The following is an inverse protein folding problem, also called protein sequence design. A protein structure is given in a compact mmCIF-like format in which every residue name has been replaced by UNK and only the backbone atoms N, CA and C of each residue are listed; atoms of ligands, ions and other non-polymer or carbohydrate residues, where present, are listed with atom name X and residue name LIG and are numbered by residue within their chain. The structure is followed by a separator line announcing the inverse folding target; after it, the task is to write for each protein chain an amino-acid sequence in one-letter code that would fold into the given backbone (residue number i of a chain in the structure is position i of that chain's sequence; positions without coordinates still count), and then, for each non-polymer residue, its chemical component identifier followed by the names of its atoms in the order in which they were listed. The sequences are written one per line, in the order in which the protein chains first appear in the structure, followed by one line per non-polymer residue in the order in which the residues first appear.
data_IF_241071746286
#
_entry.id   IF_241071746286
#
_cell.length_a   1.000
_cell.length_b   1.000
_cell.length_c   1.000
_cell.angle_alpha   90.00
_cell.angle_beta   90.00
_cell.angle_gamma   90.00
#
_symmetry.space_group_name_H-M   'P 1'
#
loop_
_entity.id
_entity.type
_entity.pdbx_description
1 polymer ?
#
# COMPACT_ATOMS: atom_id res chain seq x y z
N UNK A 1 6.62 12.91 -4.63
CA UNK A 1 5.59 13.52 -5.00
C UNK A 1 4.70 11.95 -4.18
N UNK A 2 3.71 12.81 -3.73
CA UNK A 2 2.77 12.27 -3.13
C UNK A 2 1.49 11.44 -4.28
N UNK A 3 0.93 10.41 -3.52
CA UNK A 3 -0.09 10.01 -4.56
C UNK A 3 -1.28 11.27 -5.15
N UNK A 4 -1.83 12.05 -4.29
CA UNK A 4 -2.73 12.72 -4.18
C UNK A 4 -2.00 14.03 -5.61
N UNK A 5 -0.89 14.30 -4.99
CA UNK A 5 -0.09 15.09 -5.93
C UNK A 5 0.01 14.66 -7.35
N UNK A 6 0.80 12.96 -7.46
CA UNK A 6 0.50 12.44 -9.02
C UNK A 6 -0.62 12.37 -9.66
N UNK A 7 -1.95 12.46 -9.02
CA UNK A 7 -3.57 12.33 -9.44
C UNK A 7 -3.27 13.64 -10.04
N UNK A 8 -3.62 14.62 -9.29
CA UNK A 8 -3.44 16.03 -9.24
C UNK A 8 -2.63 16.70 -10.91
N UNK A 9 -1.22 15.99 -10.51
CA UNK A 9 -0.80 16.63 -12.54
C UNK A 9 -1.10 16.03 -13.56
N UNK A 10 -1.17 14.41 -13.09
CA UNK A 10 -2.14 13.77 -14.61
C UNK A 10 -3.50 14.10 -15.24
N UNK A 11 -4.42 14.94 -13.70
CA UNK A 11 -5.46 15.18 -14.21
C UNK A 11 -5.60 16.65 -14.72
N UNK A 12 -4.62 17.28 -13.98
CA UNK A 12 -3.80 18.88 -15.14
C UNK A 12 -3.46 18.85 -16.48
N UNK A 13 -2.74 17.80 -16.30
CA UNK A 13 -2.49 17.75 -17.80
C UNK A 13 -3.01 16.91 -18.77
N UNK A 14 -4.26 16.48 -18.40
CA UNK A 14 -5.47 16.16 -18.89
C UNK A 14 -6.74 17.11 -19.04
N UNK A 15 -6.21 18.55 -18.70
CA UNK A 15 -7.23 19.31 -18.81
C UNK A 15 -8.79 18.41 -18.29
N UNK A 16 -8.57 18.41 -17.04
CA UNK A 16 -9.89 17.29 -16.67
C UNK A 16 -10.17 18.09 -15.10
N UNK A 17 -11.20 18.71 -15.33
CA UNK A 17 -12.20 19.16 -13.29
C UNK A 17 -11.65 17.50 -12.65
N UNK A 18 -11.23 18.06 -11.22
CA UNK A 18 -11.87 16.89 -10.00
C UNK A 18 -13.33 16.08 -10.30
N UNK A 19 -14.56 17.23 -10.90
CA UNK A 19 -15.82 16.83 -10.77
C UNK A 19 -15.91 15.16 -12.13
N UNK A 20 -15.15 15.96 -13.36
CA UNK A 20 -15.04 14.73 -14.36
C UNK A 20 -13.99 14.01 -14.13
N UNK A 21 -13.07 13.57 -13.07
CA UNK A 21 -12.28 12.91 -13.10
C UNK A 21 -13.00 12.03 -12.03
N UNK A 22 -13.99 11.80 -11.38
CA UNK A 22 -14.80 11.61 -10.18
C UNK A 22 -15.71 10.69 -10.94
N UNK A 23 -16.41 11.39 -12.31
CA UNK A 23 -17.46 10.56 -12.99
C UNK A 23 -17.03 9.45 -13.72
N UNK A 24 -15.64 9.44 -14.11
CA UNK A 24 -15.35 8.56 -14.96
C UNK A 24 -14.01 7.39 -14.21
N UNK A 25 -14.08 7.37 -12.95
CA UNK A 25 -13.66 6.77 -11.86
C UNK A 25 -14.64 5.84 -10.92
N UNK A 26 -16.15 6.74 -11.38
CA UNK A 26 -17.50 6.37 -10.77
C UNK A 26 -17.04 6.27 -8.74
N UNK A 27 -16.68 7.51 -8.67
CA UNK A 27 -16.60 8.25 -7.64
C UNK A 27 -17.24 9.54 -7.06
N UNK A 28 -17.30 9.96 -5.78
CA UNK A 28 -17.67 11.22 -5.56
C UNK A 28 -16.91 12.14 -5.69
N UNK A 29 -17.02 13.45 -5.84
CA UNK A 29 -16.34 14.50 -6.15
C UNK A 29 -15.53 14.66 -4.78
N UNK A 30 -16.14 14.51 -3.68
CA UNK A 30 -15.58 14.51 -2.29
C UNK A 30 -14.13 13.64 -1.96
N UNK A 31 -14.39 12.66 -2.74
CA UNK A 31 -13.42 11.50 -2.90
C UNK A 31 -11.91 11.81 -3.55
N UNK A 32 -11.88 12.19 -4.93
CA UNK A 32 -10.88 13.28 -5.54
C UNK A 32 -10.56 13.56 -4.56
N UNK A 33 -11.44 14.61 -3.68
CA UNK A 33 -10.65 15.63 -3.28
C UNK A 33 -9.83 15.25 -1.87
N UNK A 34 -10.21 14.39 -1.01
CA UNK A 34 -9.79 13.65 -0.28
C UNK A 34 -8.32 12.82 -0.62
N UNK A 35 -8.30 12.93 -1.80
CA UNK A 35 -7.30 12.15 -2.53
C UNK A 35 -6.10 13.41 -2.97
N UNK A 36 -6.51 14.12 -3.46
CA UNK A 36 -5.33 15.43 -3.94
C UNK A 36 -4.98 16.56 -3.20
N UNK A 37 -5.96 16.65 -1.89
CA UNK A 37 -6.01 17.68 -1.15
C UNK A 37 -5.37 16.85 0.43
N UNK A 38 -6.76 15.82 1.15
CA UNK A 38 -6.17 15.81 2.62
C UNK A 38 -5.36 14.57 2.64
N UNK A 39 -4.01 14.03 1.59
CA UNK A 39 -3.41 12.78 1.25
C UNK A 39 -3.63 11.81 1.78
N UNK A 40 -5.04 11.48 1.56
CA UNK A 40 -5.86 10.55 1.36
C UNK A 40 -5.71 9.31 0.10
N UNK A 41 -5.34 8.35 0.19
CA UNK A 41 -5.50 7.36 -0.98
C UNK A 41 -6.59 6.27 -0.95
N UNK A 42 -6.88 5.56 -2.16
CA UNK A 42 -7.46 4.13 -2.26
C UNK A 42 -7.42 3.18 -1.42
N UNK A 43 -8.73 2.56 -0.78
CA UNK A 43 -8.37 1.84 -0.09
C UNK A 43 -9.07 0.74 -0.54
N UNK A 44 -8.31 0.38 -2.06
CA UNK A 44 -9.12 -0.96 -2.96
C UNK A 44 -8.47 -0.75 -4.28
N UNK A 45 -7.58 -2.10 -4.76
CA UNK A 45 -6.89 -1.94 -5.95
C UNK A 45 -7.31 -2.12 -7.23
N UNK A 46 -9.14 -2.16 -6.96
CA UNK A 46 -9.65 -1.72 -8.08
C UNK A 46 -9.65 -0.44 -8.54
N UNK A 47 -9.89 0.64 -7.39
CA UNK A 47 -9.94 1.97 -7.24
C UNK A 47 -8.54 2.57 -8.24
N UNK A 48 -7.21 2.20 -7.49
CA UNK A 48 -6.58 2.17 -8.59
C UNK A 48 -6.23 1.62 -9.97
N UNK A 49 -6.98 0.91 -10.70
CA UNK A 49 -7.14 0.55 -11.96
C UNK A 49 -7.82 1.54 -12.43
N UNK A 50 -9.12 1.77 -11.74
CA UNK A 50 -10.18 3.24 -12.36
C UNK A 50 -9.18 4.19 -12.79
N UNK A 51 -8.42 4.38 -12.03
CA UNK A 51 -7.76 5.99 -11.79
C UNK A 51 -7.22 5.94 -13.28
N UNK A 52 -5.99 4.77 -13.19
CA UNK A 52 -4.90 4.45 -14.01
C UNK A 52 -5.43 4.59 -15.65
N UNK A 53 -6.74 4.19 -15.62
CA UNK A 53 -7.01 3.88 -17.05
C UNK A 53 -7.62 5.23 -17.17
N UNK A 54 -8.70 5.93 -16.33
CA UNK A 54 -8.79 7.52 -17.01
C UNK A 54 -7.75 8.45 -16.85
N UNK A 55 -6.60 8.20 -16.07
CA UNK A 55 -5.63 9.33 -16.24
C UNK A 55 -4.34 8.61 -17.13
N UNK A 56 -4.41 7.10 -17.80
CA UNK A 56 -3.74 6.68 -18.74
C UNK A 56 -3.02 6.69 -18.55
N UNK A 57 -2.12 5.97 -17.11
CA UNK A 57 -1.17 5.94 -16.86
C UNK A 57 -1.08 4.54 -15.87
N UNK A 58 0.56 3.85 -16.16
CA UNK A 58 0.64 2.44 -14.86
C UNK A 58 -0.28 2.67 -13.68
N UNK A 59 -0.59 1.75 -13.02
CA UNK A 59 -0.48 1.67 -11.45
C UNK A 59 0.24 1.67 -10.87
N UNK A 60 1.27 0.81 -10.61
CA UNK A 60 2.59 1.48 -10.50
C UNK A 60 3.10 2.77 -10.16
N UNK A 61 2.82 3.84 -11.19
CA UNK A 61 2.98 5.15 -11.32
C UNK A 61 1.99 5.72 -9.96
N UNK A 62 0.95 5.49 -9.90
CA UNK A 62 0.37 6.08 -8.89
C UNK A 62 0.48 5.43 -7.46
N UNK A 63 0.60 4.24 -7.34
CA UNK A 63 0.77 3.55 -5.83
C UNK A 63 2.32 3.18 -5.60
N UNK A 64 3.11 3.78 -4.46
CA UNK A 64 3.73 3.63 -3.68
C UNK A 64 3.54 1.88 -3.31
N UNK A 65 4.49 1.43 -2.75
CA UNK A 65 5.21 0.04 -1.72
C UNK A 65 4.24 0.23 -0.60
N UNK A 66 4.56 1.50 -0.15
CA UNK A 66 3.56 1.63 1.69
C UNK A 66 2.37 1.28 1.32
N UNK A 67 1.70 2.44 0.13
CA UNK A 67 0.45 2.34 0.09
C UNK A 67 -0.07 0.98 -0.39
N UNK A 68 0.67 0.56 -1.42
CA UNK A 68 0.39 -1.13 -1.77
C UNK A 68 0.06 -1.89 -0.24
N UNK A 69 0.62 -1.85 0.22
CA UNK A 69 1.31 -2.65 1.78
C UNK A 69 -0.23 -2.71 2.23
N UNK A 70 -0.37 -0.99 2.92
CA UNK A 70 -1.87 -0.84 3.53
C UNK A 70 -2.81 -0.59 2.96
N UNK A 71 -2.95 -0.76 1.13
CA UNK A 71 -4.31 -1.16 0.94
C UNK A 71 -4.21 -3.01 0.97
N UNK A 72 -3.43 -3.38 0.63
CA UNK A 72 -3.75 -4.91 1.14
C UNK A 72 -4.18 -5.09 2.40
N UNK A 73 -3.57 -4.74 3.43
CA UNK A 73 -4.13 -4.43 5.03
C UNK A 73 -5.53 -4.15 5.10
N UNK A 74 -5.65 -3.04 4.21
CA UNK A 74 -7.55 -3.00 4.24
C UNK A 74 -8.38 -3.92 3.71
N UNK A 75 -7.56 -4.35 2.16
CA UNK A 75 -8.32 -4.99 1.55
C UNK A 75 -8.81 -6.95 2.10
N UNK A 76 -7.93 -7.16 3.06
CA UNK A 76 -7.95 -8.22 4.12
C UNK A 76 -8.34 -8.34 5.45
N UNK A 77 -8.43 -7.09 6.07
CA UNK A 77 -8.34 -6.73 7.32
C UNK A 77 -9.75 -5.73 7.78
N UNK A 78 -9.89 -4.85 6.73
CA UNK A 78 -10.78 -3.57 7.01
C UNK A 78 -9.94 -2.36 6.97
N UNK A 79 -10.28 -1.33 7.73
CA UNK A 79 -10.02 0.07 7.91
C UNK A 79 -8.77 -0.08 9.81
N UNK A 80 -9.15 -1.61 10.20
CA UNK A 80 -8.29 -2.04 11.53
C UNK A 80 -7.03 -2.72 11.12
N UNK A 81 -6.83 -3.52 9.84
CA UNK A 81 -5.60 -3.33 9.29
C UNK A 81 -4.54 -2.48 8.90
N UNK A 82 -5.58 -1.77 7.95
CA UNK A 82 -4.67 -0.78 7.06
C UNK A 82 -4.20 0.25 8.43
N UNK A 83 -4.88 0.87 9.73
CA UNK A 83 -4.32 1.33 10.40
C UNK A 83 -3.17 0.84 11.46
N UNK A 84 -3.30 -0.37 11.36
CA UNK A 84 -1.98 -1.20 12.17
C UNK A 84 -1.01 -1.40 11.34
N UNK A 85 -1.16 -1.49 9.81
CA UNK A 85 0.19 -1.77 8.87
C UNK A 85 0.61 -0.39 8.96
N UNK A 86 -0.02 1.00 8.99
CA UNK A 86 0.47 2.26 8.77
C UNK A 86 1.15 2.28 10.38
N UNK A 87 0.72 2.22 11.01
CA UNK A 87 1.30 1.61 12.75
C UNK A 87 2.65 1.23 12.70
N UNK A 88 2.91 -0.06 12.08
CA UNK A 88 3.72 -0.41 12.10
C UNK A 88 5.09 0.36 11.25
N UNK A 89 4.43 0.77 9.98
CA UNK A 89 5.72 1.00 9.04
C UNK A 89 6.26 2.48 9.67
N UNK A 90 4.93 3.17 10.48
CA UNK A 90 5.52 4.70 10.83
C UNK A 90 6.25 4.57 12.32
N UNK A 91 6.34 3.53 12.69
CA UNK A 91 7.39 3.05 13.73
C UNK A 91 8.42 2.10 13.74
N UNK A 92 8.80 1.98 12.50
CA UNK A 92 9.81 1.37 11.80
C UNK A 92 10.72 2.20 11.52
N UNK A 93 9.73 3.47 10.88
CA UNK A 93 10.36 4.84 9.75
C UNK A 93 11.56 5.76 11.20
N UNK A 94 10.36 5.37 12.05
CA UNK A 94 11.26 6.28 13.33
C UNK A 94 11.83 5.88 13.94
N UNK A 95 12.07 4.76 14.30
CA UNK A 95 13.25 3.51 14.74
C UNK A 95 14.80 4.05 13.94
N UNK A 96 14.52 4.05 12.76
CA UNK A 96 15.83 3.83 11.74
C UNK A 96 16.01 5.70 11.94
N UNK A 97 14.94 6.55 12.04
CA UNK A 97 15.65 8.13 11.75
C UNK A 97 15.59 8.76 12.99
N UNK A 98 15.47 7.71 14.04
CA UNK A 98 15.44 8.59 15.51
C UNK A 98 16.80 8.90 16.32
N UNK A 99 18.08 7.98 15.31
CA UNK A 99 19.09 8.39 15.74
C UNK A 99 19.74 7.97 17.12
N UNK A 100 18.74 7.10 17.66
CA UNK A 100 19.23 6.44 18.73
C UNK A 100 19.87 5.22 19.09
N UNK A 101 19.71 4.53 17.43
CA UNK A 101 19.82 2.86 17.48
C UNK A 101 21.42 2.91 16.39
N UNK A 102 22.41 1.88 17.60
CA UNK A 102 23.41 2.40 16.74
C UNK A 102 23.50 1.46 15.50
N UNK A 103 23.97 1.06 13.94
CA UNK A 103 23.62 0.42 13.23
C UNK A 103 23.56 -0.81 13.49
N UNK A 104 24.77 -1.65 14.26
CA UNK A 104 24.26 -3.00 15.12
C UNK A 104 23.17 -3.04 15.53
N UNK A 105 22.53 -2.23 16.09
CA UNK A 105 20.87 -2.60 16.69
C UNK A 105 19.92 -2.57 15.40
N UNK A 106 20.21 -1.83 14.38
CA UNK A 106 19.51 -1.84 13.00
C UNK A 106 19.63 -2.88 12.76
N UNK A 107 20.86 -3.78 12.38
CA UNK A 107 21.10 -4.68 11.42
C UNK A 107 20.12 -6.35 12.97
N UNK A 108 20.36 -6.26 13.99
CA UNK A 108 19.68 -7.30 14.84
C UNK A 108 18.20 -7.25 15.16
N UNK A 109 17.90 -5.81 14.85
CA UNK A 109 15.98 -5.77 14.18
C UNK A 109 15.69 -5.85 13.10
N UNK A 110 16.41 -6.00 12.05
CA UNK A 110 16.27 -6.58 10.74
C UNK A 110 16.51 -7.82 10.41
N UNK A 111 17.44 -8.50 11.24
CA UNK A 111 17.53 -10.08 11.12
C UNK A 111 16.53 -10.15 12.37
N UNK A 112 16.18 -10.27 13.07
CA UNK A 112 14.64 -10.53 14.00
C UNK A 112 13.61 -10.42 13.35
N UNK A 113 13.07 -9.27 12.45
CA UNK A 113 12.17 -9.30 11.61
C UNK A 113 12.16 -10.46 10.36
N UNK A 114 13.10 -10.60 9.76
CA UNK A 114 13.38 -11.69 8.74
C UNK A 114 13.15 -13.22 9.61
N UNK A 115 13.53 -13.78 10.42
CA UNK A 115 13.79 -14.67 11.60
C UNK A 115 11.98 -14.42 12.00
N UNK A 116 11.25 -13.83 12.03
CA UNK A 116 10.04 -14.00 12.82
C UNK A 116 9.09 -14.26 11.14
N UNK A 117 9.54 -13.62 10.06
CA UNK A 117 8.95 -14.25 8.77
C UNK A 117 9.32 -15.46 8.06
N UNK A 118 10.11 -16.39 8.40
CA UNK A 118 10.84 -17.43 8.15
C UNK A 118 10.03 -18.32 9.21
N UNK A 119 10.29 -18.32 10.07
CA UNK A 119 9.54 -19.20 11.12
C UNK A 119 7.51 -19.16 11.05
N UNK A 120 7.44 -18.00 10.81
CA UNK A 120 5.98 -18.07 9.78
C UNK A 120 5.84 -18.91 8.91
N UNK A 121 6.10 -18.66 7.86
CA UNK A 121 6.63 -20.03 6.48
C UNK A 121 6.91 -21.29 6.74
N UNK A 122 7.91 -21.30 7.84
CA UNK A 122 8.11 -23.17 8.17
C UNK A 122 6.68 -23.44 8.85
N UNK A 123 6.04 -22.95 9.89
CA UNK A 123 5.04 -23.05 10.74
C UNK A 123 3.70 -23.61 9.87
N UNK A 124 3.20 -22.40 8.45
CA UNK A 124 2.88 -22.19 7.76
C UNK A 124 2.90 -23.82 7.00
N UNK A 125 4.04 -23.95 6.53
CA UNK A 125 4.29 -25.49 5.70
C UNK A 125 4.49 -26.71 6.69
N UNK A 126 4.36 -26.47 7.90
CA UNK A 126 4.18 -27.58 9.08
C UNK A 126 3.36 -28.00 9.08
N UNK A 127 2.25 -27.04 9.11
CA UNK A 127 0.45 -27.31 9.76
C UNK A 127 -0.35 -26.96 8.18
N UNK A 128 0.26 -26.59 7.18
CA UNK A 128 -0.71 -26.91 5.79
C UNK A 128 -1.09 -28.57 5.40
N UNK A 129 -1.63 -28.68 4.92
CA UNK A 129 -1.98 -30.48 4.44
C UNK A 129 -1.62 -30.44 3.11
N UNK A 130 -0.43 -31.80 2.73
CA UNK A 130 0.38 -32.16 2.02
C UNK A 130 -0.32 -31.78 0.43
N UNK A 131 -1.40 -32.01 0.37
CA UNK A 131 -2.38 -31.92 -0.77
C UNK A 131 -2.13 -30.21 -1.07
N UNK A 132 -2.47 -29.53 -0.18
CA UNK A 132 -2.25 -27.93 -0.79
C UNK A 132 -0.84 -27.01 -0.81
N UNK A 133 0.22 -27.79 -0.44
CA UNK A 133 1.59 -27.46 -0.65
C UNK A 133 2.17 -27.40 -1.98
N UNK A 134 1.30 -28.54 -2.89
CA UNK A 134 1.90 -28.76 -4.19
C UNK A 134 1.59 -27.59 -5.34
N UNK A 135 0.72 -26.81 -4.60
CA UNK A 135 -0.02 -25.44 -5.51
C UNK A 135 0.53 -24.47 -5.50
N UNK A 136 1.40 -23.68 -4.36
CA UNK A 136 2.14 -23.23 -4.15
C UNK A 136 3.42 -22.61 -5.05
N UNK A 137 4.34 -23.57 -5.44
CA UNK A 137 5.13 -23.33 -5.58
C UNK A 137 5.45 -22.98 -7.56
N UNK A 138 4.06 -22.95 -7.82
CA UNK A 138 4.20 -22.90 -9.40
C UNK A 138 3.37 -20.83 -9.81
N UNK A 139 3.36 -20.27 -8.71
CA UNK A 139 3.12 -18.82 -9.08
C UNK A 139 4.12 -17.82 -8.76
#
# INVERSE_FOLDING_TARGET
MTFGEKVRSLRKEKKMSQQELASMVGVSYRTIRSWEVEGRFPKQNVLYQKLADALQCDVSYLMSEDEAFITEASEQFGNRGAKQAQQILEQAAAMFAGGSLTDEDKIAFMDEIQSLYLDSKRRAKKFTPKKYLKNQEEK
#
